data_IF_357603036483
#
_entry.id   IF_357603036483
#
_cell.length_a   1.000
_cell.length_b   1.000
_cell.length_c   1.000
_cell.angle_alpha   90.00
_cell.angle_beta   90.00
_cell.angle_gamma   90.00
#
_symmetry.space_group_name_H-M   'P 1'
#
loop_
_entity.id
_entity.type
_entity.pdbx_description
1 polymer ?
#
# COMPACT_ATOMS: atom_id res chain seq x y z
N UNK A 1 -10.99 8.30 -0.10
CA UNK A 1 -9.68 8.73 0.92
C UNK A 1 -8.72 8.02 0.43
N UNK A 2 -7.46 8.71 0.28
CA UNK A 2 -5.81 8.32 -0.15
C UNK A 2 -5.00 8.24 0.77
N UNK A 3 -4.56 6.76 1.28
CA UNK A 3 -3.72 5.80 2.04
C UNK A 3 -2.52 6.04 1.66
N UNK A 4 -1.12 6.24 2.55
CA UNK A 4 0.07 6.52 2.56
C UNK A 4 0.62 5.26 3.30
N UNK A 5 1.34 4.03 2.50
CA UNK A 5 1.71 3.16 3.33
C UNK A 5 3.24 3.50 3.82
N UNK A 6 4.12 3.11 4.43
CA UNK A 6 5.38 3.21 4.56
C UNK A 6 6.00 2.14 5.22
N UNK A 7 6.68 1.29 4.57
CA UNK A 7 6.96 0.72 4.83
C UNK A 7 8.83 0.56 4.16
N UNK A 8 9.71 -0.74 4.90
CA UNK A 8 11.34 -0.89 4.54
C UNK A 8 10.90 -1.91 3.99
N UNK A 9 10.13 -2.75 4.32
CA UNK A 9 10.34 -4.27 3.45
C UNK A 9 9.48 -4.63 2.09
N UNK A 10 10.30 -4.20 1.03
CA UNK A 10 9.49 -4.61 -0.34
C UNK A 10 8.24 -5.18 -0.44
N UNK A 11 8.05 -6.42 -0.30
CA UNK A 11 7.34 -7.82 -0.56
C UNK A 11 6.02 -7.04 0.84
N UNK A 12 6.36 -6.66 1.86
CA UNK A 12 4.70 -6.31 2.64
C UNK A 12 4.80 -5.09 2.01
N UNK A 13 5.48 -4.18 1.39
CA UNK A 13 4.75 -2.66 1.39
C UNK A 13 3.69 -3.13 0.20
N UNK A 14 4.27 -3.71 -0.97
CA UNK A 14 3.90 -4.39 -2.15
C UNK A 14 2.28 -4.71 -1.80
N UNK A 15 2.67 -6.48 -0.82
CA UNK A 15 1.33 -6.68 -0.31
C UNK A 15 0.06 -6.03 0.33
N UNK A 16 0.57 -4.94 1.15
CA UNK A 16 -0.32 -4.06 1.63
C UNK A 16 -0.98 -3.12 0.80
N UNK A 17 -0.04 -2.73 0.00
CA UNK A 17 -0.83 -1.74 -1.42
C UNK A 17 -1.96 -2.69 -2.36
N UNK A 18 -1.53 -4.11 -2.42
CA UNK A 18 -2.23 -4.47 -3.76
C UNK A 18 -3.32 -4.68 -3.38
N UNK A 19 -3.69 -5.20 -1.51
CA UNK A 19 -4.74 -5.63 -1.02
C UNK A 19 -5.73 -4.39 -0.65
N UNK A 20 -5.05 -3.33 -0.38
CA UNK A 20 -5.99 -2.06 -0.19
C UNK A 20 -6.48 -1.67 -1.55
N UNK A 21 -5.65 -1.60 -2.87
CA UNK A 21 -6.52 -1.75 -3.96
C UNK A 21 -7.06 -2.15 -4.19
N UNK A 22 -7.08 -3.43 -3.99
CA UNK A 22 -8.82 -4.38 -4.47
C UNK A 22 -9.73 -4.33 -3.64
N UNK A 23 -9.14 -3.33 -2.69
CA UNK A 23 -10.62 -2.99 -1.13
C UNK A 23 -11.45 -1.68 -1.97
N UNK A 24 -10.90 -0.97 -2.83
CA UNK A 24 -11.11 0.18 -3.56
C UNK A 24 -10.34 1.48 -3.11
N UNK A 25 -9.45 1.68 -2.04
CA UNK A 25 -8.56 2.54 -1.62
C UNK A 25 -7.67 3.27 -2.49
N UNK A 26 -7.45 4.49 -2.75
CA UNK A 26 -6.55 5.44 -4.05
C UNK A 26 -5.28 4.58 -2.71
N UNK A 27 -4.08 4.20 -2.95
CA UNK A 27 -2.66 3.64 -2.03
C UNK A 27 -1.43 4.19 -2.89
N UNK A 28 -1.13 5.16 -2.01
CA UNK A 28 0.70 5.24 -2.30
C UNK A 28 1.21 4.26 -1.46
N UNK A 29 2.37 4.07 -2.44
CA UNK A 29 3.77 3.41 -1.15
C UNK A 29 4.64 4.17 -1.71
N UNK A 30 5.25 4.23 -0.04
CA UNK A 30 6.75 4.94 -0.06
C UNK A 30 7.63 4.36 1.57
N UNK A 31 8.51 4.19 1.07
CA UNK A 31 9.87 3.17 1.78
C UNK A 31 10.75 4.41 2.20
#
# INVERSE_FOLDING_TARGET
MKILVVEDEQKTGDYLRQGLMEAGFVVDLAR
#
